data_IF_836558310927
#
_entry.id   IF_836558310927
#
_cell.length_a   1.000
_cell.length_b   1.000
_cell.length_c   1.000
_cell.angle_alpha   90.00
_cell.angle_beta   90.00
_cell.angle_gamma   90.00
#
_symmetry.space_group_name_H-M   'P 1'
#
loop_
_entity.id
_entity.type
_entity.pdbx_description
1 polymer ?
#
# COMPACT_ATOMS: atom_id res chain seq x y z
N UNK A 1 14.64 -4.08 6.09
CA UNK A 1 13.54 -3.01 5.79
C UNK A 1 13.80 -2.65 4.56
N UNK A 2 13.40 -2.61 3.55
CA UNK A 2 13.85 -1.44 2.04
C UNK A 2 13.86 -0.12 2.78
N UNK A 3 14.72 0.85 2.18
CA UNK A 3 14.53 2.07 2.12
C UNK A 3 14.08 3.06 1.10
N UNK A 4 13.67 3.85 1.61
CA UNK A 4 12.56 5.04 0.43
C UNK A 4 13.12 5.36 -0.58
N UNK A 5 12.83 5.58 -2.23
CA UNK A 5 12.94 6.81 -2.72
C UNK A 5 12.60 8.35 -2.30
N UNK A 6 13.14 9.34 -2.89
CA UNK A 6 12.89 10.41 -3.17
C UNK A 6 11.22 10.72 -3.60
N UNK A 7 10.84 9.85 -4.80
CA UNK A 7 9.78 9.78 -5.38
C UNK A 7 8.67 9.11 -4.27
N UNK A 8 8.70 7.82 -3.58
CA UNK A 8 8.09 7.31 -2.91
C UNK A 8 8.06 8.20 -1.69
N UNK A 9 8.54 8.97 -1.20
CA UNK A 9 8.26 9.72 0.08
C UNK A 9 7.31 10.85 -0.68
N UNK A 10 7.61 11.62 -2.00
CA UNK A 10 7.35 12.73 -2.12
C UNK A 10 5.36 12.49 -2.34
N UNK A 11 5.02 10.83 -2.93
CA UNK A 11 4.04 10.55 -3.08
C UNK A 11 2.90 10.20 -1.71
N UNK A 12 4.03 9.71 -1.05
CA UNK A 12 3.20 9.37 0.13
C UNK A 12 2.73 10.50 0.61
N UNK A 13 3.08 11.61 0.72
CA UNK A 13 2.56 13.04 1.26
C UNK A 13 1.81 13.47 0.66
N UNK A 14 1.86 13.31 -0.90
CA UNK A 14 1.30 13.91 -1.53
C UNK A 14 -0.29 12.80 -1.34
N UNK A 15 -0.40 12.12 -1.47
CA UNK A 15 -1.83 10.91 -0.90
C UNK A 15 -2.42 11.47 -0.01
N UNK A 16 -1.47 12.11 1.22
CA UNK A 16 -2.37 12.32 2.63
C UNK A 16 -2.80 13.58 2.38
N UNK A 17 -1.96 14.52 1.47
CA UNK A 17 -2.58 15.95 1.32
C UNK A 17 -3.92 15.58 0.09
N UNK A 18 -4.03 14.72 -0.72
CA UNK A 18 -5.02 14.61 -1.63
C UNK A 18 -6.28 13.50 -0.91
N UNK A 19 -6.56 13.83 0.34
CA UNK A 19 -7.32 12.87 1.24
C UNK A 19 -7.64 11.56 0.65
N UNK A 20 -6.64 11.00 0.34
CA UNK A 20 -5.95 9.69 0.12
C UNK A 20 -6.26 8.90 1.42
N UNK A 21 -6.66 7.30 1.21
CA UNK A 21 -6.57 6.69 2.55
C UNK A 21 -6.41 5.13 2.06
N UNK A 22 -5.53 4.10 2.68
CA UNK A 22 -5.20 2.95 2.91
C UNK A 22 -5.59 2.43 4.25
N UNK A 23 -6.57 1.51 3.78
CA UNK A 23 -7.63 0.51 5.15
C UNK A 23 -6.71 -0.67 5.07
N UNK A 24 -6.14 -0.93 6.28
CA UNK A 24 -5.11 -2.16 6.26
C UNK A 24 -5.31 -3.03 7.97
N UNK A 25 -4.97 -3.91 7.71
CA UNK A 25 -4.19 -4.82 8.99
C UNK A 25 -2.60 -5.15 9.33
N UNK A 26 -2.44 -5.23 10.44
CA UNK A 26 -0.94 -5.67 10.68
C UNK A 26 -0.72 -6.86 10.48
N UNK A 27 -1.97 -7.80 10.84
CA UNK A 27 -1.46 -8.81 10.28
C UNK A 27 -1.45 -9.24 8.83
N UNK A 28 -2.37 -8.44 7.73
CA UNK A 28 -2.07 -8.91 6.55
C UNK A 28 -1.05 -8.77 5.75
N UNK A 29 -0.46 -10.05 4.57
CA UNK A 29 0.46 -9.73 4.41
C UNK A 29 0.44 -8.87 2.79
N UNK A 30 -0.85 -8.37 1.89
CA UNK A 30 -0.85 -7.90 0.78
C UNK A 30 -0.58 -6.47 1.34
N UNK A 31 -0.93 -6.42 2.84
CA UNK A 31 -0.83 -4.89 3.47
C UNK A 31 0.57 -4.58 3.66
N UNK A 32 1.26 -5.65 3.95
CA UNK A 32 2.86 -5.43 4.19
C UNK A 32 3.05 -5.56 2.83
N UNK A 33 3.35 -5.99 1.41
CA UNK A 33 3.47 -5.83 0.17
C UNK A 33 3.02 -4.52 0.17
N UNK A 34 1.98 -3.78 0.20
CA UNK A 34 2.05 -2.55 -0.06
C UNK A 34 2.48 -1.60 0.51
N UNK A 35 2.90 -1.77 1.76
CA UNK A 35 3.84 -0.93 2.71
C UNK A 35 5.37 -1.10 2.30
N UNK A 36 5.97 -2.14 1.95
CA UNK A 36 7.07 -2.49 1.28
C UNK A 36 7.38 -1.70 0.12
N UNK A 37 5.96 -1.46 -0.91
CA UNK A 37 6.50 -0.62 -1.74
C UNK A 37 6.69 0.55 -1.99
N UNK A 38 6.18 1.25 -0.76
CA UNK A 38 7.17 2.80 -0.22
C UNK A 38 8.23 2.32 0.27
N UNK A 39 8.46 2.01 0.81
CA UNK A 39 10.23 1.69 1.77
C UNK A 39 9.58 2.38 3.00
N UNK A 40 10.48 2.23 3.84
CA UNK A 40 10.40 2.71 5.67
C UNK A 40 9.90 3.90 5.72
N UNK A 41 10.29 4.70 5.07
CA UNK A 41 9.93 6.55 5.41
C UNK A 41 8.97 6.44 5.13
N UNK A 42 8.59 6.33 3.39
CA UNK A 42 7.07 7.16 2.70
C UNK A 42 5.90 6.27 3.37
N UNK A 43 5.93 4.84 3.93
CA UNK A 43 4.88 4.34 4.63
C UNK A 43 4.26 4.59 5.84
N UNK A 44 5.62 5.60 6.58
CA UNK A 44 5.26 6.16 7.71
C UNK A 44 4.47 7.42 7.53
N UNK A 45 4.33 8.06 5.91
CA UNK A 45 4.22 9.15 5.37
C UNK A 45 2.55 9.16 5.22
N UNK A 46 2.64 7.74 4.43
CA UNK A 46 1.59 7.24 3.57
C UNK A 46 0.12 7.61 4.18
N UNK A 47 -1.44 7.63 4.33
CA UNK A 47 -2.25 7.58 4.53
C UNK A 47 -3.11 6.18 5.20
N UNK A 48 -2.00 5.23 5.55
CA UNK A 48 -2.26 4.08 5.92
C UNK A 48 -3.31 4.11 7.36
N UNK A 49 -4.37 3.37 6.97
CA UNK A 49 -5.34 3.46 8.35
C UNK A 49 -5.32 2.12 8.83
N UNK A 50 -5.22 1.75 10.15
CA UNK A 50 -5.08 0.53 10.88
C UNK A 50 -6.32 0.20 11.76
N UNK A 51 -7.24 -1.04 10.63
CA UNK A 51 -8.52 -1.33 10.87
C UNK A 51 -8.10 -2.49 11.93
N UNK A 52 -7.43 -3.57 12.27
CA UNK A 52 -7.58 -4.59 13.04
C UNK A 52 -7.25 -3.76 14.83
N UNK A 53 -7.71 -4.91 15.54
CA UNK A 53 -6.85 -4.86 16.88
C UNK A 53 -6.08 -5.83 16.82
N UNK A 54 -5.79 -6.00 18.32
CA UNK A 54 -4.39 -6.45 18.74
C UNK A 54 -5.07 -8.02 18.28
N UNK A 55 -6.62 -8.57 19.14
CA UNK A 55 -7.03 -9.98 19.02
C UNK A 55 -7.46 -10.14 17.17
N UNK A 56 -7.18 -9.40 16.50
CA UNK A 56 -7.35 -9.48 14.77
C UNK A 56 -8.99 -9.20 14.61
N UNK A 57 -9.58 -8.72 15.30
CA UNK A 57 -11.02 -8.06 15.07
C UNK A 57 -10.66 -6.74 14.19
N UNK A 58 -11.65 -6.60 13.18
CA UNK A 58 -11.76 -5.32 12.40
C UNK A 58 -12.54 -4.03 13.62
N UNK A 59 -11.83 -3.00 13.61
CA UNK A 59 -12.74 -2.05 14.78
C UNK A 59 -13.71 -1.21 14.10
N UNK A 60 -14.68 -1.20 14.88
CA UNK A 60 -15.91 -0.43 14.54
C UNK A 60 -15.85 1.06 13.78
N UNK A 61 -14.53 1.72 13.40
CA UNK A 61 -14.66 2.65 12.41
C UNK A 61 -14.08 1.58 10.69
N UNK A 62 -13.78 0.91 11.03
CA UNK A 62 -13.77 0.32 9.72
C UNK A 62 -14.80 -0.37 9.29
N UNK A 63 -15.81 -0.96 9.58
CA UNK A 63 -16.81 -1.59 9.57
C UNK A 63 -17.78 -0.89 9.37
N UNK A 64 -18.06 0.38 9.80
CA UNK A 64 -18.71 1.76 9.33
C UNK A 64 -18.64 2.13 7.70
N UNK A 65 -17.19 1.88 7.50
CA UNK A 65 -17.07 1.56 5.69
C UNK A 65 -17.01 0.56 4.75
N UNK A 66 -18.07 -0.52 5.38
CA UNK A 66 -17.76 -1.69 4.85
C UNK A 66 -16.68 -2.14 4.26
N UNK A 67 -15.75 -2.01 4.89
CA UNK A 67 -14.45 -2.64 4.66
C UNK A 67 -14.38 -3.97 4.46
N UNK A 68 -14.15 -5.02 3.50
CA UNK A 68 -14.29 -6.27 3.33
C UNK A 68 -13.06 -7.00 3.16
N UNK A 69 -12.19 -6.68 3.31
CA UNK A 69 -10.87 -7.10 3.07
C UNK A 69 -9.91 -6.06 3.44
N UNK A 70 -8.82 -6.47 3.23
CA UNK A 70 -7.54 -5.67 3.18
C UNK A 70 -6.46 -6.21 1.86
N UNK A 71 -5.61 -4.62 1.67
CA UNK A 71 -5.93 -3.39 1.80
C UNK A 71 -7.03 -3.67 0.68
N UNK A 72 -7.30 -1.85 1.10
CA UNK A 72 -8.41 -1.06 0.50
C UNK A 72 -8.15 0.01 0.30
N UNK A 73 -7.89 0.85 -0.83
CA UNK A 73 -7.52 2.09 -0.66
C UNK A 73 -9.29 2.83 -0.93
N UNK A 74 -9.12 4.20 -0.83
CA UNK A 74 -10.22 5.24 -1.30
C UNK A 74 -9.32 6.34 -1.79
N UNK A 75 -9.83 6.96 -3.09
CA UNK A 75 -9.14 8.06 -3.40
C UNK A 75 -10.53 8.59 -4.29
N UNK A 76 -10.29 10.09 -4.49
CA UNK A 76 -11.07 10.53 -4.52
C UNK A 76 -12.74 9.99 -4.86
N UNK A 77 -12.94 9.76 -3.49
CA UNK A 77 -14.18 9.07 -2.87
C UNK A 77 -14.35 7.51 -3.79
N UNK A 78 -13.85 7.03 -4.49
CA UNK A 78 -13.80 5.57 -5.00
C UNK A 78 -12.87 4.94 -4.16
N UNK A 79 -13.64 3.58 -4.17
CA UNK A 79 -12.93 2.03 -3.27
C UNK A 79 -12.05 1.50 -4.28
N UNK A 80 -11.08 0.96 -4.33
CA UNK A 80 -10.23 0.56 -4.99
C UNK A 80 -9.69 -1.00 -4.12
N UNK A 81 -10.18 -2.21 -4.31
CA UNK A 81 -9.94 -3.37 -3.23
C UNK A 81 -8.24 -3.48 -3.59
N UNK A 82 -7.68 -4.43 -2.55
CA UNK A 82 -6.14 -4.91 -3.15
C UNK A 82 -5.08 -3.93 -2.64
N UNK A 83 -3.87 -4.33 -3.19
CA UNK A 83 -2.96 -3.40 -3.21
C UNK A 83 -2.71 -2.90 -4.61
N UNK A 84 -2.76 -1.43 -4.52
CA UNK A 84 -2.27 -0.43 -5.57
C UNK A 84 -0.57 -0.19 -6.01
N UNK A 85 0.06 -0.46 -7.39
CA UNK A 85 1.04 0.07 -7.80
C UNK A 85 1.44 1.68 -7.46
N UNK A 86 2.05 1.89 -7.21
CA UNK A 86 2.25 3.42 -7.10
C UNK A 86 2.34 4.56 -7.91
N UNK A 87 2.78 4.06 -9.39
CA UNK A 87 2.10 4.66 -10.21
C UNK A 87 0.51 4.54 -10.84
N UNK A 88 -0.24 3.76 -10.51
CA UNK A 88 -1.42 4.06 -10.38
C UNK A 88 -2.40 4.97 -9.31
N UNK A 89 -1.51 4.88 -8.09
CA UNK A 89 -1.89 5.97 -7.19
C UNK A 89 -1.60 7.46 -7.58
N UNK A 90 -0.44 7.80 -7.86
CA UNK A 90 0.28 8.73 -8.89
C UNK A 90 -0.67 9.52 -9.47
N UNK A 91 -1.23 8.13 -10.78
CA UNK A 91 -2.14 8.75 -11.52
C UNK A 91 -3.17 9.30 -11.10
N UNK A 92 -4.08 8.24 -9.96
CA UNK A 92 -5.40 8.56 -9.53
C UNK A 92 -5.51 9.82 -9.03
N UNK A 93 -4.31 10.57 -8.81
CA UNK A 93 -4.25 11.70 -7.47
C UNK A 93 -3.71 12.85 -8.73
N UNK A 94 -3.22 12.60 -9.25
CA UNK A 94 -3.04 14.19 -10.45
C UNK A 94 -1.20 14.38 -10.16
N UNK A 95 -0.53 13.13 -9.34
CA UNK A 95 0.70 13.77 -9.11
C UNK A 95 1.82 13.58 -10.15
N UNK A 96 2.59 15.21 -10.02
CA UNK A 96 3.40 15.32 -10.98
C UNK A 96 4.71 15.56 -10.28
N UNK A 97 5.12 15.20 -9.20
CA UNK A 97 6.40 16.20 -9.16
C UNK A 97 7.35 14.78 -9.47
N UNK A 98 7.57 13.65 -10.10
CA UNK A 98 8.10 12.68 -10.46
C UNK A 98 7.34 11.96 -11.84
N UNK A 99 7.74 11.14 -12.75
CA UNK A 99 7.31 10.66 -13.93
C UNK A 99 7.12 9.39 -13.06
N UNK A 100 5.99 8.64 -13.74
CA UNK A 100 5.09 7.41 -13.53
C UNK A 100 6.36 6.06 -12.99
N UNK A 101 7.40 6.28 -14.06
CA UNK A 101 8.87 5.40 -14.24
C UNK A 101 9.46 5.30 -13.37
N UNK A 102 9.62 6.42 -12.07
CA UNK A 102 9.94 6.93 -10.62
C UNK A 102 9.16 5.80 -9.78
N UNK A 103 8.47 4.79 -10.26
CA UNK A 103 7.85 4.25 -9.56
C UNK A 103 7.73 2.74 -10.08
N UNK A 104 9.44 1.67 -10.04
CA UNK A 104 9.45 0.73 -9.92
C UNK A 104 8.68 -0.61 -9.67
N UNK A 105 8.27 -1.29 -9.95
CA UNK A 105 7.93 -2.26 -9.35
C UNK A 105 9.27 -3.02 -8.62
N UNK A 106 8.99 -3.09 -7.49
CA UNK A 106 10.37 -3.89 -6.23
C UNK A 106 10.53 -5.00 -6.95
N UNK A 107 11.31 -5.36 -7.69
CA UNK A 107 11.42 -6.15 -8.98
C UNK A 107 12.59 -7.65 -7.59
N UNK A 108 11.18 -8.52 -7.39
CA UNK A 108 11.37 -10.00 -6.76
C UNK A 108 13.15 -10.62 -7.26
N UNK A 109 14.05 -10.04 -8.03
CA UNK A 109 15.09 -10.45 -7.93
C UNK A 109 15.89 -10.24 -7.00
N UNK A 110 16.05 -11.16 -6.18
CA UNK A 110 16.65 -11.45 -4.94
C UNK A 110 15.71 -11.71 -3.24
N UNK A 111 14.52 -11.44 -3.64
CA UNK A 111 13.70 -12.17 -2.55
C UNK A 111 13.65 -13.72 -2.55
N UNK A 112 14.41 -14.24 -1.81
CA UNK A 112 14.18 -15.72 -0.83
C UNK A 112 12.84 -15.78 -0.23
N UNK A 113 11.94 -16.57 -0.99
CA UNK A 113 10.73 -16.31 -0.13
C UNK A 113 10.79 -17.55 1.31
N UNK A 114 10.20 -17.08 2.16
CA UNK A 114 10.47 -18.36 3.54
C UNK A 114 9.50 -19.54 2.69
N UNK A 115 8.67 -19.07 1.67
CA UNK A 115 8.29 -20.28 0.87
C UNK A 115 8.52 -21.25 -0.50
N UNK A 116 9.84 -20.63 -1.03
CA UNK A 116 10.25 -20.56 -1.99
C UNK A 116 9.78 -19.95 -2.89
N UNK A 117 10.30 -20.10 -4.61
CA UNK A 117 9.96 -19.00 -5.81
C UNK A 117 8.58 -19.42 -6.13
N UNK A 118 7.58 -18.31 -6.87
CA UNK A 118 6.69 -18.37 -6.84
C UNK A 118 6.46 -18.97 -8.40
N UNK A 119 7.51 -19.67 -9.08
CA UNK A 119 7.14 -20.60 -10.18
C UNK A 119 6.67 -21.96 -9.63
N UNK A 120 7.03 -22.06 -8.47
CA UNK A 120 6.78 -23.73 -7.78
C UNK A 120 5.02 -23.84 -7.32
N UNK A 121 4.50 -22.20 -7.21
CA UNK A 121 3.24 -23.04 -6.52
C UNK A 121 2.08 -22.84 -7.49
N UNK A 122 2.00 -23.52 -8.52
CA UNK A 122 0.50 -24.37 -9.38
C UNK A 122 1.03 -25.41 -10.02
N UNK A 123 0.81 -26.55 -9.87
CA UNK A 123 -0.47 -26.88 -8.93
C UNK A 123 -0.83 -27.80 -8.08
#
# INVERSE_FOLDING_TARGET
RSTSSRAEIALAKHLTAAGAACYTAWWCPHCQDQREQFGAEAARLAPFVQCSTEDRRQKPECKDKKIDGYPVWFVDGKKYSGGQQLAKLARLTNFTDFPESAFHERSDEGLEYIWGKREEAEP
#
